data_IF_929740103211
#
_entry.id   IF_929740103211
#
_cell.length_a   1.000
_cell.length_b   1.000
_cell.length_c   1.000
_cell.angle_alpha   90.00
_cell.angle_beta   90.00
_cell.angle_gamma   90.00
#
_symmetry.space_group_name_H-M   'P 1'
#
loop_
_entity.id
_entity.type
_entity.pdbx_description
1 polymer ?
#
# COMPACT_ATOMS: atom_id res chain seq x y z
N UNK A 1 -17.58 22.90 -21.82
CA UNK A 1 -17.46 22.02 -21.62
C UNK A 1 -18.27 21.98 -19.99
N UNK A 2 -19.46 21.02 -20.10
CA UNK A 2 -19.81 20.96 -18.49
C UNK A 2 -18.98 20.15 -17.59
N UNK A 3 -18.58 21.37 -16.76
CA UNK A 3 -17.52 20.50 -15.72
C UNK A 3 -18.26 19.59 -14.48
N UNK A 4 -18.19 18.70 -15.27
CA UNK A 4 -18.69 17.05 -14.21
C UNK A 4 -17.94 17.35 -12.70
N UNK A 5 -19.00 17.30 -11.87
CA UNK A 5 -18.60 17.40 -10.43
C UNK A 5 -18.08 16.30 -10.19
N UNK A 6 -17.66 15.86 -9.45
CA UNK A 6 -16.79 14.63 -8.83
C UNK A 6 -17.49 14.52 -7.66
N UNK A 7 -18.31 13.34 -7.77
CA UNK A 7 -19.48 13.13 -6.91
C UNK A 7 -18.13 12.71 -5.09
N UNK A 8 -19.06 12.33 -4.07
CA UNK A 8 -17.84 12.49 -2.77
C UNK A 8 -17.61 11.27 -2.55
N UNK A 9 -18.09 10.16 -3.21
CA UNK A 9 -17.33 9.04 -3.52
C UNK A 9 -16.35 8.75 -4.00
N UNK A 10 -16.42 9.61 -5.74
CA UNK A 10 -15.12 9.40 -6.47
C UNK A 10 -13.93 10.15 -5.60
N UNK A 11 -14.21 11.96 -5.29
CA UNK A 11 -12.94 11.92 -4.23
C UNK A 11 -12.09 10.85 -3.46
N UNK A 12 -12.73 10.58 -2.93
CA UNK A 12 -12.70 9.39 -1.13
C UNK A 12 -11.69 8.80 -2.34
N UNK A 13 -11.84 7.71 -3.42
CA UNK A 13 -10.96 6.84 -4.00
C UNK A 13 -9.97 7.27 -4.38
N UNK A 14 -10.32 8.72 -5.47
CA UNK A 14 -8.68 9.17 -6.14
C UNK A 14 -7.95 9.65 -4.50
N UNK A 15 -8.73 10.03 -3.66
CA UNK A 15 -7.94 10.11 -2.44
C UNK A 15 -7.47 8.75 -1.54
N UNK A 16 -7.92 7.70 -1.91
CA UNK A 16 -7.09 6.85 -1.41
C UNK A 16 -6.33 6.20 -1.85
N UNK A 17 -6.71 6.18 -2.67
CA UNK A 17 -5.18 5.71 -4.47
C UNK A 17 -4.06 6.81 -3.79
N UNK A 18 -4.24 7.93 -4.14
CA UNK A 18 -2.83 8.53 -4.10
C UNK A 18 -2.53 8.51 -3.00
N UNK A 19 -2.82 8.11 -1.40
CA UNK A 19 -2.40 7.65 -0.18
C UNK A 19 -2.04 6.62 -0.38
N UNK A 20 -2.11 5.44 -1.31
CA UNK A 20 -1.45 4.03 -0.86
C UNK A 20 -0.35 4.34 -1.72
N UNK A 21 -0.12 4.79 -3.15
CA UNK A 21 0.91 5.09 -3.82
C UNK A 21 1.61 5.77 -3.67
N UNK A 22 1.62 7.10 -2.80
CA UNK A 22 2.49 7.47 -1.43
C UNK A 22 3.22 7.17 -0.64
N UNK A 23 2.13 5.88 -0.31
CA UNK A 23 3.14 4.83 0.94
C UNK A 23 3.84 3.98 -0.14
N UNK A 24 3.63 3.25 -0.95
CA UNK A 24 4.50 2.69 -1.98
C UNK A 24 5.49 3.26 -2.43
N UNK A 25 5.66 4.57 -2.51
CA UNK A 25 7.04 5.08 -3.40
C UNK A 25 7.82 5.14 -1.55
N UNK A 26 6.95 5.25 -0.46
CA UNK A 26 7.94 5.33 0.98
C UNK A 26 8.73 4.10 1.17
N UNK A 27 7.60 2.97 0.39
CA UNK A 27 8.27 1.48 1.51
C UNK A 27 9.57 1.47 0.39
N UNK A 28 9.62 1.54 -1.03
CA UNK A 28 10.74 1.42 -2.09
C UNK A 28 11.89 2.31 -1.59
N UNK A 29 11.57 3.50 -1.15
CA UNK A 29 12.65 4.31 -0.67
C UNK A 29 13.17 3.77 0.83
N UNK A 30 12.11 3.24 1.63
CA UNK A 30 13.34 2.40 2.63
C UNK A 30 13.55 1.03 2.71
N UNK A 31 12.60 0.16 1.28
CA UNK A 31 13.66 -0.89 0.68
C UNK A 31 15.04 -0.84 0.15
N UNK A 32 15.00 0.28 -0.46
CA UNK A 32 16.72 0.41 -0.86
C UNK A 32 17.75 0.36 0.08
N UNK A 33 17.40 1.02 1.53
CA UNK A 33 18.06 1.26 2.45
C UNK A 33 18.09 -0.15 3.59
N UNK A 34 16.81 -0.85 3.27
CA UNK A 34 16.66 -2.27 4.37
C UNK A 34 15.97 -3.39 2.97
N UNK A 35 16.62 -4.34 2.96
CA UNK A 35 15.45 -4.74 1.84
C UNK A 35 14.52 -6.03 2.24
N UNK A 36 14.83 -5.51 3.57
CA UNK A 36 13.84 -6.86 4.79
C UNK A 36 12.74 -5.69 5.04
N UNK A 37 12.73 -4.39 4.73
CA UNK A 37 11.71 -3.71 4.94
C UNK A 37 10.56 -3.66 4.36
N UNK A 38 10.40 -4.15 3.29
CA UNK A 38 8.58 -4.26 3.02
C UNK A 38 8.12 -5.37 3.50
N UNK A 39 8.70 -6.58 3.64
CA UNK A 39 8.03 -7.87 4.55
C UNK A 39 7.79 -7.78 5.88
N UNK A 40 8.05 -6.32 6.31
CA UNK A 40 8.01 -6.25 7.96
C UNK A 40 6.93 -4.95 8.00
N UNK A 41 6.86 -4.23 6.95
CA UNK A 41 5.85 -3.27 6.49
C UNK A 41 4.12 -4.58 6.21
N UNK A 42 4.52 -5.20 5.23
CA UNK A 42 3.41 -6.05 4.74
C UNK A 42 2.82 -6.64 5.82
N UNK A 43 3.48 -7.63 7.04
CA UNK A 43 3.23 -8.13 7.90
C UNK A 43 2.23 -7.11 9.37
N UNK A 44 2.75 -5.90 9.01
CA UNK A 44 2.41 -4.92 9.67
C UNK A 44 0.86 -3.76 9.23
N UNK A 45 0.68 -3.80 8.19
CA UNK A 45 -0.13 -3.57 7.22
C UNK A 45 -1.35 -5.10 7.29
N UNK A 46 -0.99 -6.10 7.31
CA UNK A 46 -1.90 -7.01 7.74
C UNK A 46 -2.61 -7.16 9.33
N UNK A 47 -1.99 -6.86 10.57
CA UNK A 47 -2.28 -6.37 11.28
C UNK A 47 -3.34 -5.47 11.25
N UNK A 48 -2.97 -4.20 11.16
CA UNK A 48 -3.98 -2.64 10.67
C UNK A 48 -5.29 -3.49 9.87
N UNK A 49 -5.17 -3.94 8.93
CA UNK A 49 -6.24 -4.62 8.12
C UNK A 49 -7.06 -5.28 9.29
N UNK A 50 -6.58 -5.96 9.96
CA UNK A 50 -7.53 -6.89 10.63
C UNK A 50 -8.38 -6.28 11.81
N UNK A 51 -7.66 -4.92 12.63
CA UNK A 51 -8.13 -4.27 13.50
C UNK A 51 -9.27 -3.13 12.73
N UNK A 52 -8.75 -2.88 11.55
CA UNK A 52 -10.18 -2.01 10.58
C UNK A 52 -11.31 -2.45 10.44
N UNK A 53 -10.91 -3.62 10.07
CA UNK A 53 -11.97 -4.55 9.61
C UNK A 53 -13.20 -4.95 10.33
N UNK A 54 -12.55 -5.30 11.70
CA UNK A 54 -13.32 -5.50 12.56
C UNK A 54 -13.96 -4.14 13.45
N UNK A 55 -13.44 -3.15 13.04
CA UNK A 55 -13.88 -1.78 13.52
C UNK A 55 -15.01 -1.01 12.24
N UNK A 56 -15.04 -2.31 11.24
CA UNK A 56 -16.10 -1.58 10.51
C UNK A 56 -15.59 0.06 9.84
N UNK A 57 -14.26 0.05 9.37
CA UNK A 57 -14.11 1.08 8.69
C UNK A 57 -13.02 0.57 7.28
N UNK A 58 -14.14 0.24 6.44
CA UNK A 58 -13.94 -0.43 5.22
C UNK A 58 -13.17 -0.47 4.30
N UNK A 59 -13.31 1.16 3.99
CA UNK A 59 -11.99 2.24 3.04
C UNK A 59 -10.84 2.03 3.71
N UNK A 60 -10.59 2.54 4.73
CA UNK A 60 -9.12 2.30 5.78
C UNK A 60 -8.81 1.24 5.29
N UNK A 61 -9.36 -0.05 5.74
CA UNK A 61 -8.82 -1.71 5.38
C UNK A 61 -8.95 -1.96 4.39
N UNK A 62 -9.68 -1.17 3.48
CA UNK A 62 -8.75 -1.68 1.62
C UNK A 62 -7.67 -0.56 0.87
N UNK A 63 -7.26 0.43 1.73
CA UNK A 63 -6.40 1.19 1.71
C UNK A 63 -5.09 0.01 2.20
N UNK A 64 -5.23 -0.65 2.89
CA UNK A 64 -4.25 -1.15 3.84
C UNK A 64 -4.03 -2.48 3.26
N UNK A 65 -5.10 -2.93 2.39
CA UNK A 65 -5.28 -4.60 1.72
C UNK A 65 -4.62 -4.14 0.57
N UNK A 66 -4.52 -3.02 -0.17
CA UNK A 66 -4.00 -2.58 -1.64
C UNK A 66 -2.24 -1.93 -1.31
N UNK A 67 -2.17 -1.67 -0.28
CA UNK A 67 -1.03 -1.63 0.36
C UNK A 67 -0.23 -2.73 0.41
N UNK A 68 -0.76 -3.50 1.35
CA UNK A 68 -0.27 -4.76 1.66
C UNK A 68 -0.07 -5.36 0.77
N UNK A 69 -1.05 -5.81 -0.86
CA UNK A 69 -0.15 -6.79 -1.83
C UNK A 69 0.59 -5.80 -2.83
N UNK A 70 0.73 -4.27 -2.55
CA UNK A 70 1.95 -4.23 -2.76
C UNK A 70 3.85 -4.28 -3.09
N UNK A 71 3.26 -4.77 -1.39
CA UNK A 71 4.61 -4.83 -0.83
C UNK A 71 4.86 -6.74 -1.22
N UNK A 72 3.91 -7.01 -2.21
CA UNK A 72 4.80 -8.37 -2.20
C UNK A 72 4.76 -8.41 -3.73
N UNK A 73 4.69 -7.92 -4.46
CA UNK A 73 5.29 -6.70 -5.96
C UNK A 73 6.71 -7.21 -6.06
N UNK A 74 7.29 -8.56 -6.49
CA UNK A 74 8.73 -8.51 -6.86
C UNK A 74 9.51 -7.51 -8.02
N UNK A 75 8.39 -6.70 -8.59
CA UNK A 75 8.46 -5.92 -9.80
C UNK A 75 9.25 -4.39 -8.56
N UNK A 76 8.01 -4.24 -7.87
CA UNK A 76 8.28 -3.24 -6.85
C UNK A 76 9.53 -3.40 -6.08
N UNK A 77 9.36 -4.63 -5.58
CA UNK A 77 10.18 -5.01 -4.02
C UNK A 77 11.18 -6.30 -4.14
N UNK A 78 12.20 -5.84 -5.48
CA UNK A 78 13.01 -6.79 -6.06
C UNK A 78 14.12 -7.43 -4.74
N UNK A 79 14.05 -9.08 -4.92
CA UNK A 79 15.02 -9.15 -3.26
C UNK A 79 16.19 -9.56 -4.46
N UNK A 80 17.14 -9.18 -3.54
CA UNK A 80 19.08 -9.76 -4.07
C UNK A 80 19.25 -11.09 -4.48
N UNK A 81 18.61 -11.87 -5.85
CA UNK A 81 19.32 -12.80 -6.10
C UNK A 81 20.63 -13.26 -5.17
N UNK A 82 20.97 -13.66 -4.32
CA UNK A 82 22.07 -14.36 -3.87
C UNK A 82 22.61 -14.39 -4.88
N UNK A 83 23.73 -14.34 -5.52
CA UNK A 83 24.80 -14.65 -6.26
C UNK A 83 25.80 -16.25 -6.24
N UNK A 84 25.74 -16.99 -6.79
CA UNK A 84 26.11 -18.43 -6.52
C UNK A 84 27.94 -17.87 -5.63
N UNK A 85 27.59 -18.80 -4.53
CA UNK A 85 28.79 -18.86 -3.26
C UNK A 85 29.70 -19.76 -4.17
#
# INVERSE_FOLDING_TARGET
MPETFATRAEMREETAEAVCEIAICIAQAIHEIDPQAHRRMNFNAGKAYNRLIAGQRTLAADILYRFGRALMDTDLFPEEERGPE
#
